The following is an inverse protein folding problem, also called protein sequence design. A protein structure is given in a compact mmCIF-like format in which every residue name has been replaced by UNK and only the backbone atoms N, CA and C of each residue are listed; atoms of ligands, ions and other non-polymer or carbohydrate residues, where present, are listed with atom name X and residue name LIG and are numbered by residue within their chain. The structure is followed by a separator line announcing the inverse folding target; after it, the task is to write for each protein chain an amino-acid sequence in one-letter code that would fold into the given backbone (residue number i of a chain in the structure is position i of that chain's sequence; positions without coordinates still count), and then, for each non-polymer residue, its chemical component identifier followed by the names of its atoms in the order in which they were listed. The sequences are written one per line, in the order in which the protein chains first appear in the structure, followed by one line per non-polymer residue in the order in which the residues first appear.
data_IF_813106774674
#
_entry.id   IF_813106774674
#
_cell.length_a   1.000
_cell.length_b   1.000
_cell.length_c   1.000
_cell.angle_alpha   90.00
_cell.angle_beta   90.00
_cell.angle_gamma   90.00
#
_symmetry.space_group_name_H-M   'P 1'
#
loop_
_entity.id
_entity.type
_entity.pdbx_description
1 polymer ?
#
# COMPACT_ATOMS: atom_id res chain seq x y z
N UNK A 1 8.36 -6.06 -10.94
CA UNK A 1 7.17 -6.37 -10.79
C UNK A 1 6.86 -6.86 -12.41
N UNK A 2 5.91 -7.90 -12.62
CA UNK A 2 5.66 -8.38 -14.14
C UNK A 2 4.89 -8.05 -14.89
N UNK A 3 4.49 -7.43 -15.57
CA UNK A 3 3.30 -6.81 -16.76
C UNK A 3 2.47 -8.31 -16.97
N UNK A 4 1.36 -8.37 -17.25
CA UNK A 4 0.60 -9.39 -17.55
C UNK A 4 -0.43 -8.48 -18.62
N UNK A 5 -0.18 -9.27 -20.00
CA UNK A 5 -1.19 -8.91 -20.96
C UNK A 5 -2.36 -9.29 -21.21
N UNK A 6 -3.16 -9.22 -21.29
CA UNK A 6 -4.55 -9.71 -21.38
C UNK A 6 -4.61 -10.34 -22.45
N UNK A 7 -5.37 -11.34 -22.97
CA UNK A 7 -5.99 -12.15 -24.18
C UNK A 7 -7.28 -11.07 -24.76
N UNK A 8 -6.77 -10.73 -26.09
CA UNK A 8 -7.40 -10.09 -27.70
C UNK A 8 -8.53 -10.89 -28.00
N UNK A 9 -9.43 -11.18 -26.38
CA UNK A 9 -10.98 -11.60 -26.48
C UNK A 9 -12.29 -10.52 -26.53
N UNK A 10 -12.05 -9.37 -26.58
CA UNK A 10 -12.68 -7.96 -26.35
C UNK A 10 -12.38 -6.83 -26.99
N UNK A 11 -12.84 -5.92 -27.32
CA UNK A 11 -12.78 -4.67 -27.89
C UNK A 11 -11.56 -3.85 -27.02
N UNK A 12 -12.32 -4.02 -25.29
CA UNK A 12 -11.72 -3.88 -24.30
C UNK A 12 -10.18 -4.07 -23.90
N UNK A 13 -10.27 -5.44 -23.92
CA UNK A 13 -9.22 -5.63 -23.24
C UNK A 13 -8.17 -5.74 -24.01
N UNK A 14 -7.98 -5.68 -25.59
CA UNK A 14 -6.90 -5.48 -26.67
C UNK A 14 -5.62 -4.84 -26.48
N UNK A 15 -5.75 -3.62 -25.66
CA UNK A 15 -4.96 -3.19 -24.93
C UNK A 15 -4.99 -3.19 -23.59
N UNK A 16 -5.52 -3.83 -22.44
CA UNK A 16 -5.38 -4.31 -21.12
C UNK A 16 -4.22 -4.59 -20.41
N UNK A 17 -3.66 -3.96 -19.76
CA UNK A 17 -2.47 -4.98 -19.04
C UNK A 17 -2.71 -4.97 -17.67
N UNK A 18 -2.11 -6.02 -16.89
CA UNK A 18 -2.41 -5.90 -15.35
C UNK A 18 -0.95 -6.28 -14.52
N UNK A 19 -0.82 -5.72 -13.37
CA UNK A 19 0.51 -6.58 -12.87
C UNK A 19 -0.34 -7.93 -11.49
N UNK A 20 0.79 -8.45 -12.01
CA UNK A 20 1.24 -9.92 -11.10
C UNK A 20 0.10 -9.96 -9.73
N UNK A 21 -0.83 -10.02 -9.28
CA UNK A 21 -1.20 -9.85 -8.10
C UNK A 21 -0.97 -10.50 -6.75
N UNK A 22 0.11 -10.08 -5.91
CA UNK A 22 0.00 -10.49 -4.65
C UNK A 22 -0.86 -11.06 -4.06
N UNK A 23 -1.27 -12.37 -3.11
CA UNK A 23 -2.54 -12.81 -2.73
C UNK A 23 -2.56 -11.87 -1.37
N UNK A 24 -3.94 -11.40 -1.33
CA UNK A 24 -3.81 -10.27 0.38
C UNK A 24 -4.59 -11.34 0.83
N UNK A 25 -4.07 -11.60 1.96
CA UNK A 25 -5.01 -11.69 3.41
C UNK A 25 -4.80 -10.34 4.43
N UNK A 26 -5.65 -9.47 4.06
CA UNK A 26 -5.38 -8.22 5.34
C UNK A 26 -5.62 -8.46 6.38
N UNK A 27 -4.47 -7.98 7.46
CA UNK A 27 -5.27 -8.07 8.58
C UNK A 27 -5.43 -6.91 9.46
N UNK A 28 -6.43 -7.29 10.26
CA UNK A 28 -7.19 -6.28 10.60
C UNK A 28 -6.79 -5.12 11.71
N UNK A 29 -6.30 -5.35 12.15
CA UNK A 29 -5.69 -4.25 13.36
C UNK A 29 -5.27 -2.88 12.58
N UNK A 30 -4.72 -3.07 11.50
CA UNK A 30 -3.85 -2.05 10.93
C UNK A 30 -4.70 -1.32 9.58
N UNK A 31 -5.76 -1.24 10.15
CA UNK A 31 -7.08 -1.60 8.40
C UNK A 31 -7.89 -0.25 9.23
N UNK A 32 -8.11 0.95 8.81
CA UNK A 32 -9.09 1.98 9.35
C UNK A 32 -10.23 2.71 8.37
N UNK A 33 -10.92 2.58 8.34
CA UNK A 33 -12.06 3.20 7.98
C UNK A 33 -11.52 4.65 7.06
N UNK A 34 -11.66 4.20 5.72
CA UNK A 34 -11.15 5.75 5.26
C UNK A 34 -11.56 7.20 5.37
N UNK A 35 -11.31 7.90 6.00
CA UNK A 35 -12.09 9.39 6.06
C UNK A 35 -12.04 10.29 5.01
N UNK A 36 -13.45 10.39 4.56
CA UNK A 36 -14.02 11.76 3.71
C UNK A 36 -12.69 12.41 3.13
N UNK A 37 -12.31 11.22 1.70
CA UNK A 37 -11.90 12.10 0.92
C UNK A 37 -13.08 12.65 0.32
N UNK A 38 -12.71 13.87 0.04
CA UNK A 38 -13.96 14.98 -0.40
C UNK A 38 -14.51 14.58 -1.76
N UNK A 39 -14.46 13.64 -2.50
CA UNK A 39 -14.21 13.33 -3.93
C UNK A 39 -13.99 14.48 -4.91
N UNK A 40 -13.07 15.53 -4.49
CA UNK A 40 -12.52 16.97 -5.24
C UNK A 40 -13.80 18.40 -4.65
N UNK A 41 -14.44 17.94 -3.47
CA UNK A 41 -14.82 19.39 -3.25
C UNK A 41 -14.37 19.45 -1.70
N UNK A 42 -13.77 20.42 -1.13
CA UNK A 42 -13.56 21.26 -0.21
C UNK A 42 -14.74 21.01 0.74
N UNK A 43 -14.46 21.41 2.35
CA UNK A 43 -15.52 21.79 3.61
C UNK A 43 -16.49 22.78 3.45
N UNK A 44 -16.60 23.27 2.01
CA UNK A 44 -17.64 24.07 1.65
C UNK A 44 -18.71 23.58 0.86
N UNK A 45 -18.43 22.05 0.38
CA UNK A 45 -19.04 21.42 -1.02
C UNK A 45 -18.62 22.18 -2.28
N UNK A 46 -17.71 22.64 -2.30
CA UNK A 46 -17.47 23.47 -3.86
C UNK A 46 -16.54 22.45 -4.48
N UNK A 47 -16.28 21.91 -5.65
CA UNK A 47 -15.88 21.14 -6.26
C UNK A 47 -14.32 22.07 -6.58
N UNK A 48 -13.72 21.94 -6.33
CA UNK A 48 -11.90 22.23 -6.01
C UNK A 48 -10.92 21.62 -6.86
N UNK A 49 -11.35 20.38 -6.99
CA UNK A 49 -10.56 19.65 -7.95
C UNK A 49 -11.53 18.27 -8.73
N UNK A 50 -11.54 19.03 -10.13
CA UNK A 50 -12.36 18.48 -11.14
C UNK A 50 -12.04 16.78 -11.13
N UNK A 51 -12.89 16.24 -11.97
CA UNK A 51 -12.49 14.42 -12.35
C UNK A 51 -12.23 13.47 -11.52
N UNK A 52 -12.99 14.20 -9.96
CA UNK A 52 -13.08 13.05 -8.62
C UNK A 52 -14.33 13.01 -8.61
N UNK A 53 -14.45 11.46 -7.99
CA UNK A 53 -15.25 10.96 -7.70
C UNK A 53 -15.42 9.20 -8.14
N UNK A 54 -16.94 8.75 -7.88
CA UNK A 54 -17.49 7.19 -8.25
C UNK A 54 -16.66 6.55 -8.09
N UNK A 55 -15.03 6.24 -7.63
CA UNK A 55 -14.17 5.39 -7.48
C UNK A 55 -14.95 4.10 -6.29
N UNK A 56 -13.87 2.91 -6.46
CA UNK A 56 -14.48 1.92 -5.90
C UNK A 56 -14.23 2.14 -4.66
N UNK A 57 -15.10 1.71 -3.23
CA UNK A 57 -14.84 1.87 -1.54
C UNK A 57 -12.93 1.41 -1.15
N UNK A 58 -12.48 2.25 -0.13
CA UNK A 58 -10.81 1.87 -0.17
C UNK A 58 -10.83 2.03 1.70
N UNK A 59 -9.82 0.63 1.84
CA UNK A 59 -9.77 0.89 3.31
C UNK A 59 -8.56 1.88 3.83
N UNK A 60 -7.67 2.53 4.73
CA UNK A 60 -6.85 3.18 4.97
C UNK A 60 -6.02 2.25 5.53
N UNK A 61 -4.82 1.73 5.14
CA UNK A 61 -3.83 0.74 5.65
C UNK A 61 -2.61 2.14 6.28
N UNK A 62 -3.02 1.89 7.56
CA UNK A 62 -1.55 3.11 8.78
C UNK A 62 -0.40 2.96 8.26
N UNK A 63 0.50 3.51 7.66
CA UNK A 63 1.57 2.91 7.54
C UNK A 63 2.53 4.06 8.75
N UNK A 64 3.73 3.24 9.08
CA UNK A 64 5.01 3.95 9.50
C UNK A 64 5.92 4.53 8.70
N UNK A 65 5.71 5.98 8.16
CA UNK A 65 6.46 7.06 7.45
C UNK A 65 8.07 7.42 8.26
N UNK A 66 7.31 7.72 9.51
CA UNK A 66 8.28 8.02 10.91
C UNK A 66 9.62 7.68 10.50
N UNK A 67 9.62 5.94 10.84
CA UNK A 67 10.22 4.57 11.39
C UNK A 67 11.37 5.06 13.07
N UNK A 68 10.61 6.31 13.74
CA UNK A 68 11.34 6.53 14.82
C UNK A 68 11.85 5.06 15.75
N UNK A 69 11.68 4.49 15.60
CA UNK A 69 12.15 3.17 16.29
C UNK A 69 13.11 2.81 15.75
N UNK A 70 14.66 3.18 16.53
CA UNK A 70 16.10 2.67 16.39
C UNK A 70 16.41 0.92 16.87
N UNK A 71 17.37 0.80 16.16
CA UNK A 71 18.30 -0.11 16.55
C UNK A 71 17.09 -1.74 16.81
N UNK A 72 16.21 -1.74 16.57
CA UNK A 72 14.86 -3.09 17.00
C UNK A 72 14.82 -3.18 15.31
N UNK A 73 15.30 -4.86 15.24
CA UNK A 73 15.02 -5.99 14.23
C UNK A 73 13.87 -6.03 13.57
N UNK A 74 13.70 -6.01 12.81
CA UNK A 74 12.02 -6.40 12.20
C UNK A 74 11.88 -7.07 10.74
N UNK A 75 10.89 -7.98 10.54
CA UNK A 75 11.50 -9.50 9.48
C UNK A 75 9.89 -8.74 8.91
N UNK A 76 10.45 -9.03 7.14
CA UNK A 76 8.86 -9.03 6.77
C UNK A 76 8.20 -10.26 6.49
N UNK A 77 7.09 -9.93 7.00
CA UNK A 77 6.23 -10.68 7.05
C UNK A 77 5.64 -11.28 5.57
N UNK A 78 4.90 -10.37 5.24
CA UNK A 78 4.29 -10.01 3.94
C UNK A 78 4.67 -9.41 3.14
N UNK A 79 4.35 -9.43 2.02
CA UNK A 79 4.45 -8.29 0.49
C UNK A 79 2.39 -7.95 0.30
N UNK A 80 1.87 -6.85 0.39
CA UNK A 80 0.43 -6.29 0.28
C UNK A 80 0.25 -5.24 -0.70
N UNK A 81 -0.45 -5.49 -1.94
CA UNK A 81 -1.31 -4.72 -2.50
C UNK A 81 -2.04 -3.29 -1.97
N UNK A 82 -1.68 -2.33 -1.77
CA UNK A 82 -2.64 -1.12 -0.62
C UNK A 82 -3.10 -0.24 -2.44
N UNK A 83 -4.58 -0.28 -1.95
CA UNK A 83 -5.46 0.50 -2.98
C UNK A 83 -5.02 1.72 -2.67
N UNK A 84 -4.92 2.45 -1.71
CA UNK A 84 -4.39 4.30 -1.94
C UNK A 84 -3.44 4.50 -1.96
N UNK A 85 -2.64 3.91 -2.79
CA UNK A 85 -1.01 4.46 -3.16
C UNK A 85 -0.70 3.26 -4.43
N UNK A 86 0.02 3.71 -4.99
CA UNK A 86 0.68 2.84 -6.65
C UNK A 86 1.69 1.67 -5.79
N UNK A 87 2.45 2.59 -4.65
CA UNK A 87 3.77 1.75 -4.46
C UNK A 87 3.16 0.15 -3.49
N UNK A 88 3.77 -0.78 -3.12
CA UNK A 88 3.51 -2.20 -2.42
C UNK A 88 3.57 -2.00 -0.98
N UNK A 89 3.47 -2.55 0.12
CA UNK A 89 3.67 -2.51 1.69
C UNK A 89 4.09 -3.39 1.95
N UNK A 90 5.05 -3.77 3.19
CA UNK A 90 5.34 -4.84 3.95
C UNK A 90 5.10 -4.77 5.51
N UNK A 91 4.51 -5.70 6.08
CA UNK A 91 3.81 -5.75 6.79
C UNK A 91 5.46 -6.57 7.77
N UNK A 92 5.65 -5.44 8.85
CA UNK A 92 7.06 -5.99 9.72
C UNK A 92 6.47 -6.26 10.86
N UNK A 93 7.08 -7.25 11.68
CA UNK A 93 6.71 -8.21 13.08
C UNK A 93 8.09 -7.44 13.65
N UNK A 94 8.11 -6.71 14.31
CA UNK A 94 9.25 -6.04 15.19
C UNK A 94 9.43 -6.87 16.62
N UNK A 95 10.92 -6.82 16.77
CA UNK A 95 11.56 -8.16 17.94
C UNK A 95 10.50 -7.55 19.27
N UNK A 96 10.11 -6.40 19.36
CA UNK A 96 8.94 -5.78 20.25
C UNK A 96 8.14 -6.28 20.59
N UNK A 97 7.42 -7.23 19.40
CA UNK A 97 5.97 -7.26 18.94
C UNK A 97 5.18 -6.66 18.67
N UNK A 98 5.68 -5.27 18.26
CA UNK A 98 4.87 -4.39 17.56
C UNK A 98 4.43 -4.96 16.32
N UNK A 99 3.78 -4.64 15.39
CA UNK A 99 3.20 -4.81 13.97
C UNK A 99 3.06 -3.75 13.09
N UNK A 100 3.79 -3.37 12.20
CA UNK A 100 3.56 -2.01 11.42
C UNK A 100 4.19 -2.41 9.97
N UNK A 101 3.39 -1.52 9.07
CA UNK A 101 3.46 -1.62 7.58
C UNK A 101 3.83 -0.39 7.42
N UNK A 102 5.01 -0.49 5.97
CA UNK A 102 5.96 0.27 5.87
C UNK A 102 5.88 0.16 4.09
N UNK A 103 6.19 1.42 3.58
CA UNK A 103 6.64 1.01 2.26
C UNK A 103 7.83 -0.11 1.41
N UNK A 104 7.09 -0.74 0.47
CA UNK A 104 8.56 -2.13 0.34
C UNK A 104 9.10 -1.72 -0.86
N UNK A 105 10.55 -1.31 -0.19
CA UNK A 105 11.39 -1.17 -1.18
C UNK A 105 12.12 -2.12 -2.00
N UNK A 106 12.56 -1.35 -2.57
CA UNK A 106 12.97 -2.50 -4.02
C UNK A 106 14.15 -4.09 -3.70
N UNK A 107 13.84 -4.49 -3.95
CA UNK A 107 14.75 -5.64 -3.69
C UNK A 107 14.90 -6.27 -2.36
N UNK A 108 13.41 -6.09 -1.36
CA UNK A 108 13.10 -6.81 -0.34
C UNK A 108 12.67 -7.71 -0.65
N UNK A 109 12.71 -8.99 0.23
CA UNK A 109 12.10 -10.25 0.26
C UNK A 109 11.62 -11.15 1.30
N UNK A 110 10.66 -11.33 1.05
CA UNK A 110 10.28 -12.32 2.45
C UNK A 110 11.04 -12.43 3.30
N UNK A 111 10.89 -12.46 4.48
CA UNK A 111 11.53 -13.53 5.60
C UNK A 111 12.85 -12.81 5.95
N UNK A 112 13.41 -11.78 5.22
CA UNK A 112 14.29 -11.25 5.17
C UNK A 112 14.38 -10.22 6.65
N UNK A 113 15.36 -10.32 7.61
CA UNK A 113 15.55 -8.83 9.03
C UNK A 113 15.79 -7.90 8.15
N UNK A 114 15.03 -6.77 8.06
CA UNK A 114 15.53 -5.80 8.05
C UNK A 114 15.95 -4.67 9.48
N UNK A 115 17.25 -4.08 8.95
CA UNK A 115 17.90 -3.47 9.98
C UNK A 115 17.64 -1.99 9.83
N UNK A 116 16.71 -1.65 11.01
CA UNK A 116 16.32 -0.03 10.45
C UNK A 116 17.62 0.73 10.86
N UNK A 117 18.33 0.81 10.32
CA UNK A 117 19.76 1.87 10.42
C UNK A 117 18.85 3.38 9.73
N UNK A 118 18.76 4.29 10.58
CA UNK A 118 18.26 5.71 10.34
C UNK A 118 19.57 6.18 8.93
N UNK A 119 19.23 6.07 7.69
CA UNK A 119 19.68 7.11 6.75
C UNK A 119 19.64 7.88 7.13
N UNK A 120 20.20 8.54 7.94
CA UNK A 120 20.27 10.47 7.70
C UNK A 120 20.52 10.95 6.45
N UNK A 121 19.54 11.81 5.90
CA UNK A 121 20.17 12.85 4.84
C UNK A 121 21.18 13.53 5.02
#
# INVERSE_FOLDING_TARGET
MAIHLYKTSTPSTRNGAVDSQVKSNPRNNLIYGQHHCGKGRNARGIITVRHRGGGHKRLYRKIDFRRNTKDIYGRIVTIEYDPNRNAYICLIHYGDGEKRYILHPRGAILEIPLFLVQKFL
#
